data_IF_828074859593
#
_entry.id   IF_828074859593
#
_cell.length_a   1.000
_cell.length_b   1.000
_cell.length_c   1.000
_cell.angle_alpha   90.00
_cell.angle_beta   90.00
_cell.angle_gamma   90.00
#
_symmetry.space_group_name_H-M   'P 1'
#
loop_
_entity.id
_entity.type
_entity.pdbx_description
1 polymer ?
#
# COMPACT_ATOMS: atom_id res chain seq x y z
N UNK A 1 42.00 -11.52 -13.50
CA UNK A 1 41.83 -11.91 -14.58
C UNK A 1 41.19 -10.66 -15.55
N UNK A 2 41.62 -9.65 -16.06
CA UNK A 2 41.44 -8.88 -16.93
C UNK A 2 40.89 -9.20 -17.92
N UNK A 3 39.76 -9.17 -18.76
CA UNK A 3 39.57 -9.16 -20.46
C UNK A 3 38.68 -7.51 -20.71
N UNK A 4 39.40 -7.04 -21.11
CA UNK A 4 39.42 -5.41 -22.19
C UNK A 4 38.59 -5.74 -23.10
N UNK A 5 37.60 -4.88 -23.22
CA UNK A 5 36.93 -5.14 -25.10
C UNK A 5 36.63 -3.57 -25.29
N UNK A 6 37.51 -3.21 -26.31
CA UNK A 6 37.23 -1.98 -27.10
C UNK A 6 36.73 -2.21 -28.42
N UNK A 7 35.41 -1.69 -28.37
CA UNK A 7 34.92 -1.57 -29.92
C UNK A 7 34.10 -2.20 -30.66
N UNK A 8 32.47 -1.50 -30.45
CA UNK A 8 31.94 -1.85 -31.21
C UNK A 8 30.67 -0.59 -31.47
N UNK A 9 31.07 0.52 -32.68
CA UNK A 9 30.29 1.56 -32.75
C UNK A 9 29.10 0.88 -33.87
N UNK A 10 28.44 1.63 -33.67
CA UNK A 10 26.92 2.40 -34.47
C UNK A 10 26.03 1.06 -35.40
N UNK A 11 24.63 1.54 -35.18
CA UNK A 11 23.67 1.69 -36.57
C UNK A 11 22.40 0.56 -36.55
N UNK A 12 21.68 0.18 -35.95
CA UNK A 12 20.84 1.27 -35.99
C UNK A 12 19.02 0.24 -36.11
N UNK A 13 18.07 1.49 -35.41
CA UNK A 13 16.47 1.35 -35.54
C UNK A 13 15.55 -0.07 -36.06
N UNK A 14 15.35 -0.23 -34.99
CA UNK A 14 13.85 -1.50 -35.59
C UNK A 14 13.29 -1.44 -33.87
N UNK A 15 13.71 -0.50 -32.79
CA UNK A 15 13.13 -0.99 -31.09
C UNK A 15 11.87 0.04 -30.68
N UNK A 16 11.24 1.21 -32.31
CA UNK A 16 10.57 2.11 -31.34
C UNK A 16 9.31 2.70 -31.39
N UNK A 17 8.70 1.59 -32.32
CA UNK A 17 7.18 1.47 -32.82
C UNK A 17 6.05 1.06 -31.85
N UNK A 18 6.20 -0.07 -31.05
CA UNK A 18 5.43 -0.65 -30.13
C UNK A 18 5.60 0.19 -28.72
N UNK A 19 7.10 0.79 -27.90
CA UNK A 19 7.30 1.68 -26.55
C UNK A 19 6.10 2.83 -27.05
N UNK A 20 6.51 3.63 -27.94
CA UNK A 20 5.65 4.85 -28.30
C UNK A 20 4.44 4.75 -28.68
N UNK A 21 3.89 3.77 -28.84
CA UNK A 21 2.41 3.73 -28.85
C UNK A 21 1.46 3.63 -27.52
N UNK A 22 2.58 3.29 -26.54
CA UNK A 22 2.14 2.35 -25.38
C UNK A 22 2.40 3.82 -24.22
N UNK A 23 3.13 4.64 -24.60
CA UNK A 23 3.58 5.68 -23.90
C UNK A 23 3.22 7.02 -24.66
N UNK A 24 2.41 7.16 -25.51
CA UNK A 24 1.06 8.13 -25.68
C UNK A 24 0.19 7.78 -25.37
N UNK A 25 -0.39 7.07 -25.52
CA UNK A 25 -2.35 6.54 -24.64
C UNK A 25 -2.36 6.54 -23.00
N UNK A 26 -1.19 6.09 -22.05
CA UNK A 26 -1.27 6.45 -20.76
C UNK A 26 -0.47 7.65 -20.14
N UNK A 27 0.51 8.26 -20.75
CA UNK A 27 1.03 9.62 -20.43
C UNK A 27 0.82 10.89 -20.68
N UNK A 28 0.16 10.78 -21.74
CA UNK A 28 -1.15 12.11 -22.48
C UNK A 28 -1.80 12.67 -21.21
N UNK A 29 -2.21 11.87 -20.37
CA UNK A 29 -3.56 12.06 -19.26
C UNK A 29 -3.11 12.64 -17.93
N UNK A 30 -1.62 13.35 -17.83
CA UNK A 30 -1.32 13.66 -16.36
C UNK A 30 -0.58 15.22 -16.86
N UNK A 31 -0.52 15.40 -18.03
CA UNK A 31 0.55 17.01 -18.55
C UNK A 31 -0.34 18.05 -19.03
N UNK A 32 -1.53 17.83 -19.73
CA UNK A 32 -1.84 18.70 -20.66
C UNK A 32 -3.21 19.15 -20.42
N UNK A 33 -3.05 20.61 -20.10
CA UNK A 33 -3.93 21.46 -19.50
C UNK A 33 -5.11 22.48 -20.88
N UNK A 34 -5.33 21.55 -21.78
CA UNK A 34 -5.64 21.88 -22.96
C UNK A 34 -7.06 20.74 -23.60
N UNK A 35 -8.06 21.29 -24.06
CA UNK A 35 -9.12 20.54 -24.24
C UNK A 35 -9.46 20.01 -24.93
N UNK A 36 -9.68 18.60 -25.75
CA UNK A 36 -10.63 18.29 -26.51
C UNK A 36 -11.78 17.59 -26.13
N UNK A 37 -12.84 18.42 -26.15
CA UNK A 37 -14.47 18.51 -25.72
C UNK A 37 -14.46 17.09 -26.96
N UNK A 38 -15.01 15.61 -26.55
CA UNK A 38 -16.03 14.99 -27.26
C UNK A 38 -15.51 13.44 -27.03
N UNK A 39 -14.50 12.74 -26.22
CA UNK A 39 -14.42 11.67 -25.77
C UNK A 39 -15.18 10.93 -24.56
N UNK A 40 -15.46 12.12 -23.53
CA UNK A 40 -15.85 11.99 -22.75
C UNK A 40 -17.56 11.75 -22.60
N UNK A 41 -17.90 11.66 -23.78
CA UNK A 41 -19.59 11.92 -24.17
C UNK A 41 -20.40 10.62 -24.18
N UNK A 42 -19.53 9.59 -24.24
CA UNK A 42 -19.82 7.75 -25.33
C UNK A 42 -19.79 6.90 -24.05
N UNK A 43 -19.30 7.10 -23.06
CA UNK A 43 -18.87 5.64 -21.87
C UNK A 43 -19.38 6.46 -20.32
N UNK A 44 -20.09 5.47 -19.74
CA UNK A 44 -20.31 6.02 -18.66
C UNK A 44 -19.65 5.05 -17.84
N UNK A 45 -19.41 6.21 -16.46
CA UNK A 45 -18.51 6.02 -15.35
C UNK A 45 -18.64 4.19 -15.08
N UNK A 46 -19.74 3.67 -14.67
CA UNK A 46 -19.72 2.22 -14.77
C UNK A 46 -18.93 1.19 -15.53
N UNK A 47 -18.53 1.54 -16.35
CA UNK A 47 -17.62 0.89 -17.51
C UNK A 47 -16.20 0.70 -17.22
N UNK A 48 -15.70 1.87 -16.37
CA UNK A 48 -14.11 1.91 -16.18
C UNK A 48 -13.64 0.71 -15.41
N UNK A 49 -14.69 0.19 -14.05
CA UNK A 49 -14.33 -0.69 -13.25
C UNK A 49 -14.20 -2.22 -14.01
N UNK A 50 -14.87 -2.51 -15.40
CA UNK A 50 -15.41 -3.15 -15.60
C UNK A 50 -14.61 -4.01 -16.85
N UNK A 51 -13.70 -3.54 -18.06
CA UNK A 51 -13.42 -3.29 -18.81
C UNK A 51 -12.27 -5.12 -19.11
N UNK A 52 -11.68 -4.92 -17.42
CA UNK A 52 -10.94 -5.75 -17.05
C UNK A 52 -11.05 -6.89 -15.89
N UNK A 53 -12.72 -6.98 -16.04
CA UNK A 53 -13.00 -8.25 -15.41
C UNK A 53 -13.67 -9.21 -16.39
N UNK A 54 -12.38 -10.27 -16.13
CA UNK A 54 -13.39 -11.49 -16.81
C UNK A 54 -14.65 -12.14 -17.20
N UNK A 55 -15.33 -11.82 -16.00
CA UNK A 55 -16.76 -11.88 -15.55
C UNK A 55 -17.58 -11.44 -16.72
N UNK A 56 -17.56 -10.32 -16.77
CA UNK A 56 -18.03 -9.18 -18.20
C UNK A 56 -17.71 -9.72 -19.17
N UNK A 57 -16.65 -9.19 -19.81
CA UNK A 57 -15.37 -9.60 -20.99
C UNK A 57 -15.16 -11.21 -21.57
N UNK A 58 -15.49 -12.34 -20.68
CA UNK A 58 -15.34 -12.86 -21.02
C UNK A 58 -16.64 -13.77 -21.49
N UNK A 59 -17.89 -13.52 -20.79
CA UNK A 59 -19.13 -13.96 -21.11
C UNK A 59 -19.63 -13.21 -22.34
N UNK A 60 -19.22 -12.18 -22.85
CA UNK A 60 -19.01 -11.46 -24.07
C UNK A 60 -18.50 -11.67 -25.29
N UNK A 61 -17.43 -11.93 -25.00
CA UNK A 61 -16.50 -12.73 -25.74
C UNK A 61 -17.13 -13.75 -26.32
N UNK A 62 -17.34 -14.85 -25.50
CA UNK A 62 -18.12 -16.07 -25.91
C UNK A 62 -19.27 -15.99 -26.56
N UNK A 63 -20.35 -14.98 -26.03
CA UNK A 63 -21.78 -15.05 -26.95
C UNK A 63 -21.04 -14.21 -28.37
N UNK A 64 -19.79 -13.57 -28.63
CA UNK A 64 -19.85 -12.71 -29.78
C UNK A 64 -19.15 -14.05 -30.51
N UNK A 65 -18.72 -15.03 -30.13
CA UNK A 65 -17.90 -16.34 -31.13
C UNK A 65 -17.91 -17.40 -31.43
N UNK A 66 -18.52 -18.04 -30.02
CA UNK A 66 -18.89 -19.78 -29.80
C UNK A 66 -20.27 -20.01 -29.20
N UNK A 67 -20.85 -19.07 -28.98
CA UNK A 67 -22.67 -19.14 -28.45
C UNK A 67 -23.35 -20.12 -29.82
N UNK A 68 -24.02 -20.92 -29.18
CA UNK A 68 -25.29 -21.35 -30.40
C UNK A 68 -26.03 -20.47 -31.50
N UNK A 69 -25.94 -20.76 -32.17
CA UNK A 69 -26.60 -20.00 -32.99
C UNK A 69 -27.61 -18.87 -32.87
N UNK A 70 -28.38 -19.88 -32.43
CA UNK A 70 -29.69 -18.93 -31.67
C UNK A 70 -29.72 -17.75 -31.11
N UNK A 71 -28.31 -17.85 -30.35
CA UNK A 71 -27.98 -16.60 -29.24
C UNK A 71 -27.48 -15.58 -30.46
N UNK A 72 -25.86 -15.99 -31.00
CA UNK A 72 -24.87 -15.65 -32.02
C UNK A 72 -25.15 -14.77 -32.93
N UNK A 73 -26.42 -15.54 -33.85
CA UNK A 73 -26.67 -14.24 -34.95
C UNK A 73 -27.41 -13.55 -35.09
N UNK A 74 -28.75 -13.43 -33.90
CA UNK A 74 -29.26 -11.94 -33.93
C UNK A 74 -28.44 -11.07 -32.86
N UNK A 75 -27.57 -11.77 -32.49
CA UNK A 75 -26.99 -10.72 -31.86
C UNK A 75 -25.44 -10.05 -32.57
N UNK A 76 -25.24 -10.38 -33.97
CA UNK A 76 -24.02 -10.23 -34.58
C UNK A 76 -24.98 -9.17 -35.82
N UNK A 77 -26.11 -9.59 -36.13
CA UNK A 77 -27.06 -9.17 -37.30
C UNK A 77 -27.20 -8.33 -36.49
N UNK A 78 -28.27 -7.83 -34.78
CA UNK A 78 -28.21 -6.24 -34.39
C UNK A 78 -27.14 -5.51 -34.39
N UNK A 79 -25.47 -6.05 -34.42
CA UNK A 79 -24.19 -5.57 -34.41
C UNK A 79 -24.21 -4.67 -35.96
N UNK A 80 -24.28 -5.48 -36.57
CA UNK A 80 -24.34 -5.19 -37.92
C UNK A 80 -24.81 -4.17 -38.60
N UNK A 81 -25.88 -4.12 -37.67
CA UNK A 81 -27.44 -2.34 -38.50
C UNK A 81 -26.17 -1.40 -38.17
N UNK A 82 -25.83 -1.75 -37.26
CA UNK A 82 -25.15 0.03 -36.29
C UNK A 82 -23.06 -0.23 -36.56
N UNK A 83 -22.79 -1.10 -36.73
CA UNK A 83 -20.95 -1.23 -36.65
C UNK A 83 -20.86 -1.86 -37.79
N UNK A 84 -19.32 -1.38 -38.50
CA UNK A 84 -18.73 -2.34 -39.90
C UNK A 84 -18.55 -3.87 -38.94
N UNK A 85 -18.33 -4.18 -40.22
CA UNK A 85 -17.71 -5.82 -39.69
C UNK A 85 -16.33 -5.85 -39.05
N UNK A 86 -15.61 -5.29 -39.65
CA UNK A 86 -14.12 -4.81 -39.32
C UNK A 86 -14.30 -4.35 -38.08
N UNK A 87 -15.33 -3.86 -37.47
CA UNK A 87 -15.35 -2.72 -35.96
C UNK A 87 -15.58 -3.42 -34.80
N UNK A 88 -16.64 -4.49 -35.76
CA UNK A 88 -16.97 -5.93 -35.02
C UNK A 88 -16.33 -6.72 -34.53
N UNK A 89 -14.98 -7.48 -35.44
CA UNK A 89 -13.89 -8.03 -35.48
C UNK A 89 -12.59 -7.73 -34.29
N UNK A 90 -12.63 -6.37 -34.49
CA UNK A 90 -11.45 -5.29 -33.32
C UNK A 90 -12.05 -5.77 -32.26
N UNK A 91 -13.35 -5.60 -31.89
CA UNK A 91 -14.39 -5.45 -30.65
C UNK A 91 -14.08 -6.90 -29.99
N UNK A 92 -14.20 -8.07 -31.03
CA UNK A 92 -14.11 -10.02 -30.99
C UNK A 92 -12.54 -9.65 -30.17
N UNK A 93 -11.85 -9.09 -30.86
CA UNK A 93 -10.31 -9.07 -30.66
C UNK A 93 -10.15 -8.56 -29.63
N UNK A 94 -10.13 -7.20 -29.23
CA UNK A 94 -10.05 -6.50 -28.16
C UNK A 94 -10.99 -7.30 -26.57
N UNK A 95 -11.81 -7.49 -26.90
CA UNK A 95 -12.97 -8.51 -25.47
C UNK A 95 -11.88 -9.64 -25.00
N UNK A 96 -11.40 -10.48 -26.01
CA UNK A 96 -10.34 -11.57 -26.49
C UNK A 96 -9.16 -11.08 -25.23
N UNK A 97 -8.52 -9.98 -25.31
CA UNK A 97 -7.34 -9.62 -24.85
C UNK A 97 -7.58 -8.94 -23.40
N UNK A 98 -8.45 -8.79 -23.28
CA UNK A 98 -8.96 -8.10 -22.13
C UNK A 98 -9.80 -9.07 -21.24
N UNK A 99 -10.23 -10.13 -21.61
CA UNK A 99 -10.21 -11.45 -20.85
C UNK A 99 -9.35 -12.20 -20.54
N UNK A 100 -8.22 -12.55 -21.52
CA UNK A 100 -7.03 -12.83 -21.28
C UNK A 100 -6.17 -12.45 -20.01
N UNK A 101 -5.90 -10.82 -20.32
CA UNK A 101 -5.21 -10.14 -19.67
C UNK A 101 -6.35 -9.95 -17.94
N UNK A 102 -7.42 -10.06 -17.43
CA UNK A 102 -8.05 -9.74 -16.57
C UNK A 102 -8.27 -11.15 -16.15
N UNK A 103 -8.16 -12.23 -16.80
CA UNK A 103 -7.97 -14.10 -16.26
C UNK A 103 -6.70 -13.58 -15.45
N UNK A 104 -5.38 -13.62 -16.53
CA UNK A 104 -4.07 -13.35 -15.70
C UNK A 104 -4.02 -12.65 -14.48
N UNK A 105 -4.94 -11.34 -14.36
CA UNK A 105 -4.29 -10.67 -13.44
C UNK A 105 -5.17 -11.51 -11.94
N UNK A 106 -6.47 -11.76 -12.22
CA UNK A 106 -7.24 -12.41 -11.22
C UNK A 106 -6.62 -13.27 -10.91
N UNK A 107 -5.77 -14.17 -11.47
CA UNK A 107 -4.88 -15.93 -11.39
C UNK A 107 -3.44 -15.17 -10.61
N UNK A 108 -3.14 -13.93 -11.31
CA UNK A 108 -1.86 -13.68 -10.23
C UNK A 108 -2.00 -13.26 -8.75
N UNK A 109 -3.43 -12.52 -8.54
CA UNK A 109 -3.65 -11.78 -7.31
C UNK A 109 -4.29 -12.97 -6.74
N UNK A 110 -4.82 -13.87 -7.23
CA UNK A 110 -4.94 -15.34 -6.21
C UNK A 110 -3.67 -16.01 -5.74
N UNK A 111 -2.66 -16.29 -6.25
CA UNK A 111 -1.45 -16.90 -6.53
C UNK A 111 -1.03 -16.24 -5.30
N UNK A 112 -0.55 -14.50 -5.67
CA UNK A 112 -0.08 -13.96 -4.72
C UNK A 112 -0.71 -14.15 -3.34
N UNK A 113 -1.65 -14.45 -3.33
CA UNK A 113 -2.55 -14.54 -1.68
C UNK A 113 -2.29 -15.48 -1.05
N UNK A 114 -2.11 -16.81 -1.82
CA UNK A 114 -1.74 -18.07 -1.61
C UNK A 114 -0.27 -18.05 -0.95
N UNK A 115 0.95 -17.15 -1.83
CA UNK A 115 2.64 -17.20 -1.56
C UNK A 115 1.71 -16.87 -0.40
N UNK A 116 1.19 -15.82 0.09
CA UNK A 116 1.28 -14.51 1.47
C UNK A 116 0.57 -15.19 2.71
N UNK A 117 -0.33 -16.12 2.26
CA UNK A 117 -0.60 -16.99 3.19
C UNK A 117 -0.01 -18.68 3.34
N UNK A 118 1.02 -18.80 3.11
CA UNK A 118 2.01 -19.83 2.97
C UNK A 118 1.39 -21.16 2.27
N UNK A 119 0.54 -20.89 1.01
CA UNK A 119 -0.22 -21.32 0.20
C UNK A 119 -1.23 -22.05 0.85
N UNK A 120 -2.07 -21.75 1.72
CA UNK A 120 -2.88 -22.17 2.68
C UNK A 120 -4.48 -21.95 1.58
N UNK A 121 -5.09 -22.65 1.49
CA UNK A 121 -6.10 -22.44 0.62
C UNK A 121 -7.54 -21.59 1.17
N UNK A 122 -7.82 -22.50 2.64
CA UNK A 122 -8.58 -22.02 3.47
C UNK A 122 -8.46 -20.94 4.43
N UNK A 123 -9.35 -20.25 4.89
CA UNK A 123 -8.87 -18.48 5.50
C UNK A 123 -8.91 -19.33 6.93
N UNK A 124 -8.31 -18.63 8.10
CA UNK A 124 -7.92 -18.85 9.13
C UNK A 124 -9.30 -18.12 10.18
N UNK A 125 -10.18 -17.67 9.24
CA UNK A 125 -11.30 -16.44 10.13
C UNK A 125 -12.49 -17.62 10.51
N UNK A 126 -12.53 -19.14 10.44
CA UNK A 126 -13.36 -20.04 11.63
C UNK A 126 -12.15 -20.12 12.50
N UNK A 127 -11.17 -19.86 13.55
CA UNK A 127 -10.77 -19.56 14.16
C UNK A 127 -10.81 -18.46 14.85
N UNK A 128 -11.49 -17.36 15.05
CA UNK A 128 -11.88 -16.32 15.31
C UNK A 128 -13.09 -15.96 15.82
N UNK A 129 -13.49 -15.70 17.16
CA UNK A 129 -14.50 -15.52 17.47
C UNK A 129 -14.65 -13.89 18.01
N UNK A 130 -14.86 -13.07 16.94
CA UNK A 130 -14.66 -11.62 17.37
C UNK A 130 -15.06 -11.26 18.40
N UNK A 131 -16.12 -11.19 19.66
CA UNK A 131 -16.32 -10.79 21.01
C UNK A 131 -15.58 -11.50 21.89
N UNK A 132 -14.58 -12.12 21.55
CA UNK A 132 -13.69 -12.70 22.50
C UNK A 132 -12.03 -12.29 22.37
N UNK A 133 -12.11 -11.95 20.69
CA UNK A 133 -10.66 -11.29 20.41
C UNK A 133 -10.44 -10.05 21.24
N UNK A 134 -9.13 -9.37 21.08
CA UNK A 134 -8.55 -9.08 21.65
C UNK A 134 -7.50 -8.53 20.40
N UNK A 135 -7.24 -6.80 20.61
CA UNK A 135 -7.04 -6.61 19.30
C UNK A 135 -6.10 -5.17 20.14
N UNK A 136 -4.56 -5.25 19.78
CA UNK A 136 -3.80 -3.93 20.39
C UNK A 136 -3.63 -3.35 19.64
N UNK A 137 -3.64 -1.80 19.40
CA UNK A 137 -4.00 -0.42 18.34
C UNK A 137 -3.06 0.32 18.93
N UNK A 138 -1.75 0.61 18.19
CA UNK A 138 -0.88 1.53 18.72
C UNK A 138 -1.09 2.96 18.15
N UNK A 139 -0.30 4.22 18.92
CA UNK A 139 -0.81 5.53 17.73
C UNK A 139 -2.69 5.53 17.92
N UNK A 140 -2.96 4.84 18.81
CA UNK A 140 -4.43 4.94 18.72
C UNK A 140 -5.27 6.36 19.44
N UNK A 141 -4.51 7.47 19.13
CA UNK A 141 -4.96 8.48 19.56
C UNK A 141 -5.51 9.58 18.77
N UNK A 142 -4.58 8.82 17.25
CA UNK A 142 -4.71 9.92 15.90
C UNK A 142 -4.94 8.93 14.91
N UNK A 143 -4.61 9.50 13.69
CA UNK A 143 -4.89 9.11 12.29
C UNK A 143 -5.70 7.97 12.02
N UNK A 144 -4.75 7.09 11.62
CA UNK A 144 -5.38 5.65 11.68
C UNK A 144 -6.09 4.74 13.10
N UNK A 145 -5.60 5.17 13.77
CA UNK A 145 -5.17 4.30 14.77
C UNK A 145 -6.98 4.54 15.35
N UNK A 146 -7.33 5.97 15.63
CA UNK A 146 -8.50 6.06 16.01
C UNK A 146 -9.74 5.21 15.09
N UNK A 147 -9.63 5.31 13.84
CA UNK A 147 -10.82 4.91 13.44
C UNK A 147 -10.49 2.80 13.03
N UNK A 148 -9.30 2.46 13.35
CA UNK A 148 -9.02 1.41 13.52
C UNK A 148 -10.14 0.90 15.09
N UNK A 149 -9.38 1.72 16.05
CA UNK A 149 -10.27 1.37 17.20
C UNK A 149 -11.63 1.11 17.11
N UNK A 150 -12.64 2.42 16.48
CA UNK A 150 -13.57 2.06 16.42
C UNK A 150 -13.95 1.69 15.28
N UNK A 151 -13.52 0.88 14.69
CA UNK A 151 -13.83 -0.35 13.29
C UNK A 151 -13.76 -1.76 13.89
N UNK A 152 -12.89 -1.96 14.48
CA UNK A 152 -12.58 -3.44 15.74
C UNK A 152 -13.71 -3.33 17.08
N UNK A 153 -14.01 -2.34 17.68
CA UNK A 153 -15.04 -2.13 18.77
C UNK A 153 -16.23 -2.41 18.27
N UNK A 154 -16.68 -1.52 16.91
CA UNK A 154 -18.40 -2.21 16.27
C UNK A 154 -18.66 -3.42 15.91
N UNK A 155 -17.22 -4.06 15.71
CA UNK A 155 -17.28 -5.52 15.27
C UNK A 155 -17.03 -6.39 16.42
N UNK A 156 -17.10 -5.92 17.86
CA UNK A 156 -17.46 -6.68 18.90
C UNK A 156 -15.83 -6.93 19.20
N UNK A 157 -14.78 -6.55 18.79
CA UNK A 157 -13.36 -6.80 19.26
C UNK A 157 -13.06 -6.25 20.41
N UNK A 158 -12.64 -7.01 20.99
CA UNK A 158 -12.18 -5.69 22.12
C UNK A 158 -10.68 -5.08 22.46
N UNK A 159 -10.38 -3.81 22.38
CA UNK A 159 -9.57 -3.36 22.06
C UNK A 159 -9.21 -2.56 22.68
N UNK A 160 -7.41 -2.62 23.30
CA UNK A 160 -5.90 -2.22 24.14
C UNK A 160 -5.36 -1.30 23.15
N UNK A 161 -6.21 -0.31 23.21
CA UNK A 161 -5.42 1.15 22.47
C UNK A 161 -4.58 1.92 22.97
N UNK A 162 -3.29 2.24 22.75
CA UNK A 162 -1.89 2.26 23.02
C UNK A 162 -1.44 4.06 22.30
N UNK A 163 -1.03 4.37 23.20
CA UNK A 163 -0.79 5.77 23.02
C UNK A 163 0.14 6.56 23.71
N UNK A 164 0.98 7.50 23.30
CA UNK A 164 1.71 8.56 24.09
C UNK A 164 0.37 9.71 24.91
N UNK A 165 -0.49 9.94 23.97
CA UNK A 165 -1.38 11.14 24.69
C UNK A 165 -1.94 11.05 25.50
N UNK A 166 -2.09 11.54 26.37
CA UNK A 166 -3.19 11.44 27.81
C UNK A 166 -4.31 10.40 27.97
N UNK A 167 -5.30 10.99 26.96
CA UNK A 167 -6.48 10.65 26.30
C UNK A 167 -6.17 10.47 24.94
N UNK A 168 -7.88 9.54 24.98
CA UNK A 168 -8.29 9.16 23.69
C UNK A 168 -9.45 10.47 23.37
N UNK A 169 -9.01 10.67 22.07
CA UNK A 169 -10.47 11.59 21.42
C UNK A 169 -11.65 10.97 21.93
N UNK A 170 -12.83 12.18 22.64
CA UNK A 170 -13.92 12.00 22.94
C UNK A 170 -15.02 11.12 22.30
N UNK A 171 -14.90 10.96 20.97
CA UNK A 171 -15.73 10.40 19.90
C UNK A 171 -15.40 9.02 19.58
N UNK A 172 -14.19 8.45 20.39
CA UNK A 172 -14.14 6.85 20.03
C UNK A 172 -13.61 6.30 21.49
N UNK A 173 -13.59 7.06 22.82
CA UNK A 173 -13.39 7.01 24.41
C UNK A 173 -14.28 6.33 25.11
N UNK A 174 -15.67 6.83 24.15
CA UNK A 174 -17.01 6.46 25.04
C UNK A 174 -17.26 5.67 24.40
N UNK A 175 -17.08 4.65 23.08
CA UNK A 175 -17.28 3.24 22.38
C UNK A 175 -17.28 1.80 23.51
N UNK A 176 -18.05 0.92 23.85
CA UNK A 176 -17.92 -0.03 24.45
C UNK A 176 -16.86 -1.05 23.76
N UNK A 177 -15.98 -1.86 24.72
CA UNK A 177 -14.74 -2.69 24.69
C UNK A 177 -13.69 -1.94 24.07
N UNK A 178 -13.41 -0.96 24.41
CA UNK A 178 -11.96 0.04 24.34
C UNK A 178 -11.60 -0.05 25.89
N UNK A 179 -10.54 -0.35 25.90
CA UNK A 179 -9.59 0.25 26.87
C UNK A 179 -8.08 0.89 26.42
N UNK A 180 -7.87 2.01 27.27
CA UNK A 180 -6.93 2.85 27.29
C UNK A 180 -5.83 2.59 27.96
N UNK A 181 -4.25 2.91 27.41
CA UNK A 181 -3.26 2.79 27.90
C UNK A 181 -2.33 3.81 27.64
N UNK A 182 -1.90 4.84 29.03
CA UNK A 182 -1.17 5.82 28.17
C UNK A 182 0.64 4.73 27.84
N UNK A 183 1.13 4.70 26.94
CA UNK A 183 2.55 4.25 26.84
C UNK A 183 3.50 5.07 25.37
N UNK A 184 4.32 5.25 26.12
CA UNK A 184 5.27 5.25 25.41
C UNK A 184 6.37 4.00 25.24
N UNK A 185 5.79 3.83 23.64
CA UNK A 185 6.09 2.68 22.96
C UNK A 185 7.82 2.31 22.40
N UNK A 186 7.96 3.09 22.57
CA UNK A 186 10.26 3.80 22.70
C UNK A 186 10.62 3.58 23.43
N UNK A 187 9.82 2.89 24.55
CA UNK A 187 10.25 2.35 26.04
C UNK A 187 10.34 0.90 26.06
N UNK A 188 11.10 -0.19 26.15
CA UNK A 188 11.05 -1.66 26.00
C UNK A 188 10.24 -2.05 27.33
N UNK A 189 10.85 -1.41 28.47
CA UNK A 189 10.37 -1.91 29.60
C UNK A 189 9.07 -1.25 29.91
N UNK A 190 8.38 -0.12 29.49
CA UNK A 190 7.08 0.45 29.47
C UNK A 190 6.18 -0.80 28.64
N UNK A 191 6.96 -0.98 27.22
CA UNK A 191 5.94 -2.24 26.68
C UNK A 191 5.91 -3.02 27.07
N UNK A 192 7.12 -3.80 27.64
CA UNK A 192 6.59 -5.10 28.59
C UNK A 192 6.33 -5.04 29.75
N UNK A 193 5.89 -3.85 30.47
CA UNK A 193 4.59 -3.85 31.70
C UNK A 193 3.50 -3.98 31.39
N UNK A 194 2.86 -3.23 30.21
CA UNK A 194 2.22 -2.96 29.08
C UNK A 194 1.28 -4.49 28.57
N UNK A 195 2.14 -5.20 28.37
CA UNK A 195 2.10 -6.72 27.73
C UNK A 195 1.88 -7.40 28.60
N UNK A 196 2.45 -7.22 30.18
CA UNK A 196 1.98 -8.33 30.69
C UNK A 196 0.94 -8.07 31.81
N UNK A 197 0.38 -6.86 31.75
CA UNK A 197 -1.17 -5.77 32.09
C UNK A 197 -1.77 -6.33 31.44
N UNK A 198 -1.99 -6.44 29.91
CA UNK A 198 -2.99 -6.93 29.14
C UNK A 198 -3.37 -8.02 29.19
N UNK A 199 -2.24 -9.14 29.56
CA UNK A 199 -2.84 -10.76 29.96
C UNK A 199 -3.26 -10.61 31.19
N UNK A 200 -3.07 -9.75 31.88
CA UNK A 200 -3.41 -10.51 33.40
C UNK A 200 -5.31 -9.89 33.67
N UNK A 201 -5.19 -8.63 32.67
CA UNK A 201 -6.96 -7.85 32.72
C UNK A 201 -7.59 -8.33 31.79
N UNK A 202 -7.24 -8.91 30.42
CA UNK A 202 -7.51 -8.80 29.47
C UNK A 202 -7.87 -10.12 28.64
N UNK A 203 -6.61 -10.86 28.78
CA UNK A 203 -6.16 -12.20 28.19
C UNK A 203 -5.15 -11.91 26.96
N UNK A 204 -5.09 -12.77 26.63
CA UNK A 204 -3.97 -12.76 25.43
C UNK A 204 -4.08 -12.19 23.60
N UNK A 205 -3.73 -11.14 23.49
CA UNK A 205 -4.24 -10.15 22.26
C UNK A 205 -3.84 -11.49 20.86
N UNK A 206 -4.71 -11.21 20.37
CA UNK A 206 -4.67 -12.74 18.84
C UNK A 206 -4.61 -11.27 17.79
N UNK A 207 -4.84 -10.01 18.05
CA UNK A 207 -4.58 -9.16 17.03
C UNK A 207 -3.68 -7.99 17.33
N UNK A 208 -2.16 -7.66 17.14
CA UNK A 208 -1.26 -6.54 16.72
C UNK A 208 -1.41 -5.32 15.75
N UNK A 209 -1.81 -4.72 15.70
CA UNK A 209 -1.35 -3.74 15.01
C UNK A 209 -0.77 -2.71 15.08
N UNK A 210 0.86 -2.87 15.08
CA UNK A 210 1.87 -1.81 14.59
C UNK A 210 1.31 -0.05 13.98
N UNK A 211 0.78 0.35 14.45
CA UNK A 211 0.34 1.88 13.72
C UNK A 211 1.04 2.98 13.75
N UNK A 212 1.08 2.98 15.16
CA UNK A 212 2.28 4.13 15.40
C UNK A 212 3.06 4.80 14.71
N UNK A 213 3.52 6.24 14.63
CA UNK A 213 4.36 6.57 13.31
C UNK A 213 4.47 8.08 13.21
N UNK A 214 5.84 8.54 12.98
CA UNK A 214 6.07 10.08 12.63
C UNK A 214 6.76 9.97 11.71
N UNK A 215 6.54 11.26 11.27
CA UNK A 215 7.62 11.89 9.70
C UNK A 215 7.92 12.82 10.11
N UNK A 216 9.10 13.33 9.79
CA UNK A 216 9.71 14.97 9.47
C UNK A 216 10.22 15.06 8.51
N UNK A 217 10.16 16.11 7.92
CA UNK A 217 10.83 16.25 6.26
C UNK A 217 12.09 17.13 6.51
N UNK A 218 13.06 16.95 6.64
CA UNK A 218 14.24 17.72 6.56
C UNK A 218 15.59 16.60 5.27
N UNK A 219 16.36 17.59 5.25
CA UNK A 219 17.41 17.08 4.11
C UNK A 219 18.24 16.36 5.26
N UNK A 220 19.23 15.23 4.37
CA UNK A 220 20.33 14.24 5.49
C UNK A 220 21.13 15.50 5.84
N UNK A 221 21.60 16.56 5.31
CA UNK A 221 22.25 16.90 6.30
C UNK A 221 21.55 17.90 6.92
N UNK A 222 20.28 18.39 7.29
CA UNK A 222 19.78 19.27 7.99
C UNK A 222 19.22 18.40 9.37
N UNK A 223 19.49 17.00 9.44
CA UNK A 223 18.55 16.11 9.95
C UNK A 223 19.39 16.20 11.78
N UNK A 224 18.47 16.49 12.53
CA UNK A 224 19.05 16.58 14.42
C UNK A 224 18.85 15.20 14.38
N UNK A 225 20.18 14.87 15.11
CA UNK A 225 20.32 13.41 15.77
C UNK A 225 19.14 12.96 16.97
N UNK A 226 18.60 13.78 17.12
CA UNK A 226 17.31 13.27 18.27
C UNK A 226 16.39 12.84 17.51
N UNK A 227 16.24 13.88 16.55
CA UNK A 227 14.85 13.61 15.24
C UNK A 227 14.63 11.90 14.73
N UNK A 228 16.64 12.04 14.33
CA UNK A 228 16.54 10.60 13.41
C UNK A 228 16.94 9.85 14.30
N UNK A 229 17.06 9.40 15.83
CA UNK A 229 17.08 8.37 16.58
C UNK A 229 15.42 8.20 17.19
N UNK A 230 14.73 9.19 17.14
CA UNK A 230 13.44 9.21 17.85
C UNK A 230 12.07 8.58 16.27
N UNK A 231 12.19 8.75 15.08
CA UNK A 231 11.88 8.49 14.52
C UNK A 231 12.18 6.89 14.03
N UNK A 232 13.34 6.54 14.14
CA UNK A 232 14.07 4.96 14.31
C UNK A 232 13.19 4.25 15.48
N UNK A 233 13.58 4.98 16.63
CA UNK A 233 12.95 4.29 17.83
C UNK A 233 11.30 4.01 17.87
N UNK A 234 10.64 5.17 17.18
CA UNK A 234 9.04 4.70 16.90
C UNK A 234 8.35 3.98 15.97
N UNK A 235 8.99 4.27 14.60
CA UNK A 235 8.49 3.62 13.29
C UNK A 235 9.01 2.24 13.14
N UNK A 236 10.20 1.87 14.09
CA UNK A 236 10.35 0.34 13.47
C UNK A 236 11.19 -0.11 14.84
N UNK A 237 12.03 0.26 15.84
CA UNK A 237 12.36 -0.02 16.98
C UNK A 237 11.35 -0.67 17.92
N UNK A 238 10.63 0.06 17.91
CA UNK A 238 9.44 -0.33 18.44
C UNK A 238 8.21 -1.71 18.56
N UNK A 239 8.26 -1.53 16.92
CA UNK A 239 7.61 -3.25 16.37
C UNK A 239 8.39 -4.08 17.14
N UNK A 240 10.03 -4.25 17.46
CA UNK A 240 10.66 -5.37 17.95
C UNK A 240 9.57 -5.72 19.75
N UNK A 241 10.15 -4.34 20.10
CA UNK A 241 9.12 -4.29 21.20
C UNK A 241 8.20 -5.10 21.98
N UNK A 242 6.50 -4.41 20.67
CA UNK A 242 5.33 -5.07 20.90
C UNK A 242 5.77 -6.08 20.20
N UNK A 243 6.68 -6.80 19.53
CA UNK A 243 6.22 -8.29 19.17
C UNK A 243 6.67 -9.21 19.98
N UNK A 244 7.97 -9.04 20.79
CA UNK A 244 8.52 -9.41 21.98
C UNK A 244 7.06 -9.61 22.63
N UNK A 245 6.56 -8.23 23.41
CA UNK A 245 5.27 -8.69 23.94
C UNK A 245 4.33 -9.39 23.77
N UNK A 246 3.94 -9.75 22.72
CA UNK A 246 2.47 -10.30 22.28
C UNK A 246 3.09 -11.25 21.35
N UNK A 247 3.78 -11.36 20.57
CA UNK A 247 3.89 -12.82 19.44
C UNK A 247 3.64 -13.84 20.09
N UNK A 248 4.41 -13.94 21.45
CA UNK A 248 4.69 -15.35 22.08
C UNK A 248 3.66 -16.28 22.11
N UNK A 249 2.44 -15.42 22.72
CA UNK A 249 1.26 -15.83 22.87
C UNK A 249 0.31 -16.45 21.53
N UNK A 250 0.48 -15.63 20.59
CA UNK A 250 -0.07 -16.14 19.18
C UNK A 250 1.00 -17.29 18.39
N UNK A 251 2.21 -17.33 18.80
CA UNK A 251 3.18 -18.84 18.38
C UNK A 251 2.47 -19.89 19.08
N UNK A 252 2.23 -19.91 19.96
CA UNK A 252 2.20 -21.05 21.11
C UNK A 252 0.68 -21.50 20.79
N UNK A 253 -0.04 -20.49 20.46
CA UNK A 253 -1.77 -21.03 20.23
C UNK A 253 -1.72 -21.62 18.58
N UNK A 254 -0.85 -20.95 18.05
CA UNK A 254 -0.94 -20.89 16.46
C UNK A 254 -1.73 -19.74 15.91
N UNK A 255 -2.26 -18.67 16.80
CA UNK A 255 -3.36 -17.99 16.33
C UNK A 255 -3.33 -16.88 16.54
N UNK A 256 -2.95 -15.61 15.21
CA UNK A 256 -2.66 -14.37 15.45
C UNK A 256 -2.89 -13.81 14.39
N UNK A 257 -2.71 -12.49 14.49
CA UNK A 257 -2.71 -11.28 12.87
C UNK A 257 -1.89 -10.06 13.31
N UNK A 258 -0.55 -10.19 12.85
CA UNK A 258 -0.27 -8.75 12.98
C UNK A 258 -0.01 -8.01 11.69
N UNK A 259 -0.24 -6.28 11.86
CA UNK A 259 -0.76 -5.76 10.95
C UNK A 259 0.46 -4.40 11.22
N UNK A 260 1.43 -4.30 10.02
CA UNK A 260 2.06 -3.38 10.35
C UNK A 260 1.89 -2.08 8.89
N UNK A 261 1.46 -1.29 9.71
CA UNK A 261 1.56 -0.02 8.83
C UNK A 261 2.55 0.75 8.53
N UNK A 262 2.99 0.38 7.15
CA UNK A 262 4.37 1.05 6.53
C UNK A 262 4.14 2.30 5.50
N UNK A 263 4.21 2.61 4.18
CA UNK A 263 4.00 3.13 3.62
C UNK A 263 4.25 3.00 1.97
N UNK A 264 3.81 3.67 0.90
CA UNK A 264 4.65 3.82 -0.14
C UNK A 264 6.13 4.00 -0.04
N UNK A 265 6.56 4.97 1.13
CA UNK A 265 8.19 5.23 1.35
C UNK A 265 8.57 4.54 1.05
N UNK A 266 8.12 2.95 1.48
CA UNK A 266 9.03 1.99 1.57
C UNK A 266 9.62 1.51 0.32
N UNK A 267 9.18 1.91 -1.08
CA UNK A 267 9.39 1.55 -1.94
C UNK A 267 9.94 2.98 -3.19
N UNK A 268 9.76 3.77 -2.81
CA UNK A 268 10.40 5.20 -3.17
C UNK A 268 10.85 6.46 -2.36
N UNK A 269 11.58 6.91 -2.53
CA UNK A 269 12.66 7.97 -1.57
C UNK A 269 11.78 9.38 -2.36
N UNK A 270 11.13 10.30 -1.59
CA UNK A 270 11.01 11.61 -2.34
C UNK A 270 11.92 12.36 -1.35
N UNK A 271 12.27 13.62 -1.84
CA UNK A 271 13.47 14.33 -1.18
C UNK A 271 12.78 14.76 0.40
N UNK A 272 13.77 15.09 0.54
CA UNK A 272 13.76 15.38 2.55
C UNK A 272 12.65 14.31 3.37
N UNK A 273 12.60 13.03 2.60
CA UNK A 273 12.11 11.98 3.58
C UNK A 273 12.61 11.03 4.01
N UNK A 274 14.43 11.00 3.73
CA UNK A 274 15.20 9.60 3.64
C UNK A 274 14.87 8.93 4.99
N UNK A 275 15.60 9.58 6.07
CA UNK A 275 15.09 8.60 7.35
C UNK A 275 13.93 7.87 7.45
N UNK A 276 12.36 9.24 7.51
CA UNK A 276 11.56 7.76 6.82
C UNK A 276 11.46 6.98 6.07
N UNK A 277 11.60 7.20 5.16
CA UNK A 277 11.48 6.05 3.85
C UNK A 277 12.35 4.61 4.33
N UNK A 278 13.51 4.91 5.13
CA UNK A 278 14.86 4.04 5.74
C UNK A 278 13.04 3.23 7.02
N UNK A 279 12.92 3.65 7.51
CA UNK A 279 12.53 2.84 8.85
C UNK A 279 10.69 2.29 8.31
N UNK A 280 10.02 3.28 7.36
CA UNK A 280 9.52 2.16 6.30
C UNK A 280 9.64 0.92 5.62
N UNK A 281 11.08 0.99 4.73
CA UNK A 281 11.44 0.29 3.93
C UNK A 281 11.93 -0.93 4.83
N UNK A 282 12.48 -0.49 6.68
CA UNK A 282 13.13 -1.35 7.37
C UNK A 282 11.84 -2.51 8.19
N UNK A 283 10.30 -1.60 8.24
CA UNK A 283 9.15 -2.06 8.61
C UNK A 283 8.82 -3.14 7.68
N UNK A 284 8.88 -3.22 6.11
CA UNK A 284 8.58 -4.27 5.29
C UNK A 284 9.80 -5.42 5.52
N UNK A 285 11.28 -4.97 5.44
CA UNK A 285 11.93 -6.11 5.70
C UNK A 285 11.59 -6.78 7.08
N UNK A 286 11.44 -6.32 8.11
CA UNK A 286 10.77 -6.74 9.29
C UNK A 286 9.55 -7.73 9.14
N UNK A 287 8.32 -7.60 8.11
CA UNK A 287 7.40 -8.60 7.99
C UNK A 287 8.23 -9.31 7.37
N UNK A 288 8.89 -8.91 6.49
CA UNK A 288 9.33 -10.28 5.56
C UNK A 288 9.73 -10.93 6.41
N UNK A 289 10.79 -10.88 6.88
CA UNK A 289 11.79 -11.90 8.13
C UNK A 289 10.93 -12.47 9.29
N UNK A 290 9.83 -11.53 9.69
CA UNK A 290 8.87 -12.30 10.81
C UNK A 290 8.16 -13.43 10.02
N UNK A 291 7.89 -13.55 9.05
CA UNK A 291 6.91 -13.89 7.93
C UNK A 291 7.93 -15.55 7.74
N UNK A 292 8.67 -15.70 7.44
CA UNK A 292 10.05 -16.65 7.21
C UNK A 292 10.28 -17.11 9.06
N UNK A 293 9.99 -16.58 10.09
CA UNK A 293 10.63 -16.83 11.10
C UNK A 293 9.50 -17.81 12.04
N UNK A 294 8.14 -17.25 11.17
CA UNK A 294 6.77 -18.05 11.99
C UNK A 294 6.59 -19.27 11.37
N UNK A 295 7.37 -19.14 10.14
CA UNK A 295 7.19 -20.74 8.99
C UNK A 295 8.42 -21.66 9.51
N UNK A 296 9.72 -21.40 9.87
CA UNK A 296 10.80 -22.04 9.97
C UNK A 296 11.53 -22.15 11.18
N UNK A 297 11.76 -21.45 12.19
CA UNK A 297 11.50 -20.88 13.71
C UNK A 297 10.26 -21.21 14.27
N UNK A 298 9.31 -20.96 14.32
CA UNK A 298 8.20 -20.53 15.18
C UNK A 298 7.23 -21.90 14.72
N UNK A 299 7.15 -22.73 13.85
CA UNK A 299 6.29 -23.46 13.15
C UNK A 299 4.63 -22.99 13.36
N UNK A 300 4.55 -21.66 13.41
CA UNK A 300 3.46 -21.05 13.76
C UNK A 300 2.94 -20.17 12.10
N UNK A 301 3.00 -20.62 11.19
CA UNK A 301 2.51 -20.35 9.65
C UNK A 301 0.97 -20.17 9.81
N UNK A 302 0.21 -20.61 10.49
CA UNK A 302 -1.38 -19.91 10.91
C UNK A 302 -1.32 -18.39 11.39
N UNK A 303 -0.27 -17.44 12.26
CA UNK A 303 -0.27 -16.69 11.95
C UNK A 303 -0.22 -15.58 11.21
N UNK A 304 -1.31 -14.48 10.64
CA UNK A 304 -1.44 -14.16 9.49
C UNK A 304 -0.98 -12.52 9.32
N UNK A 305 0.19 -12.34 8.78
CA UNK A 305 0.89 -10.77 8.64
C UNK A 305 -0.14 -10.16 7.51
N UNK A 306 -0.57 -8.90 7.75
CA UNK A 306 -0.52 -7.74 6.69
C UNK A 306 0.17 -6.51 7.25
N UNK A 307 0.65 -5.93 5.64
CA UNK A 307 1.57 -5.47 6.21
C UNK A 307 0.83 -4.02 5.35
N UNK A 308 0.73 -2.80 5.02
CA UNK A 308 0.10 -1.66 4.68
C UNK A 308 0.35 -0.85 3.75
N UNK A 309 0.72 -0.85 2.87
CA UNK A 309 1.26 0.93 1.80
C UNK A 309 0.12 2.07 1.63
N UNK A 310 0.07 2.77 2.67
CA UNK A 310 -0.79 3.96 1.86
C UNK A 310 0.19 4.99 1.50
N UNK A 311 -0.17 5.37 -0.08
CA UNK A 311 0.06 7.29 -0.05
C UNK A 311 -0.23 8.06 0.83
N UNK A 312 -0.46 9.04 0.38
CA UNK A 312 -0.58 9.99 1.83
C UNK A 312 -1.95 10.47 1.95
N UNK A 313 -2.31 10.25 3.06
CA UNK A 313 -3.48 10.37 3.73
C UNK A 313 -3.71 11.33 4.42
N UNK A 314 -5.53 12.07 4.41
CA UNK A 314 -6.01 13.38 5.36
C UNK A 314 -5.43 12.85 7.03
N UNK A 315 -4.79 13.29 7.63
CA UNK A 315 -4.21 12.86 8.75
C UNK A 315 -3.42 14.03 9.24
N UNK A 316 -3.81 14.33 10.39
CA UNK A 316 -2.41 14.98 11.13
C UNK A 316 -1.28 15.11 10.65
N UNK A 317 -0.40 13.49 10.94
CA UNK A 317 0.80 13.34 9.90
C UNK A 317 1.18 14.56 8.26
N UNK A 318 0.25 14.56 7.46
CA UNK A 318 -0.15 15.05 6.47
C UNK A 318 -0.42 16.79 6.95
N UNK A 319 -1.14 17.04 7.92
CA UNK A 319 -0.92 18.73 7.67
C UNK A 319 -1.09 19.79 7.17
N UNK A 320 -0.51 20.09 7.02
CA UNK A 320 -0.26 21.66 6.08
C UNK A 320 -0.12 21.37 4.97
N UNK A 321 0.70 20.30 4.86
CA UNK A 321 0.90 19.71 3.15
C UNK A 321 0.07 19.27 2.37
N UNK A 322 -1.12 19.01 3.16
CA UNK A 322 -2.40 18.29 2.55
C UNK A 322 -3.09 19.42 1.80
N UNK A 323 -2.53 20.29 1.19
CA UNK A 323 -3.47 21.43 0.54
C UNK A 323 -2.46 21.47 -0.94
N UNK A 324 -0.80 21.46 -0.22
CA UNK A 324 0.12 21.62 -1.34
C UNK A 324 -0.15 20.13 -2.64
N UNK A 325 -0.38 18.59 -1.67
CA UNK A 325 -0.18 17.52 -2.69
C UNK A 325 -1.54 17.33 -3.11
N UNK A 326 -2.64 18.27 -3.06
CA UNK A 326 -3.69 18.39 -3.92
C UNK A 326 -3.54 19.61 -4.75
N UNK A 327 -2.74 20.52 -4.15
CA UNK A 327 -2.38 21.35 -5.97
C UNK A 327 -1.39 21.04 -6.57
N UNK A 328 -0.51 20.28 -6.60
CA UNK A 328 -0.27 19.22 -7.07
C UNK A 328 -0.27 17.96 -7.83
N UNK A 329 -2.28 17.76 -7.80
CA UNK A 329 -2.93 17.34 -8.46
C UNK A 329 -2.41 15.59 -8.14
N UNK A 330 -1.93 15.47 -6.52
CA UNK A 330 -2.17 13.93 -6.21
C UNK A 330 -3.40 13.72 -5.01
N UNK A 331 -3.25 12.00 -5.75
CA UNK A 331 -4.45 11.93 -5.22
C UNK A 331 -4.32 11.80 -3.18
N UNK A 332 -5.02 12.30 -2.57
CA UNK A 332 -4.60 12.21 -1.32
C UNK A 332 -5.89 11.25 -0.61
N UNK A 333 -5.68 10.00 0.15
CA UNK A 333 -6.64 9.17 0.45
C UNK A 333 -7.32 9.65 1.71
N UNK A 334 -8.50 9.40 1.81
CA UNK A 334 -10.12 9.14 2.88
C UNK A 334 -8.79 7.97 4.09
N UNK A 335 -8.94 8.49 5.13
CA UNK A 335 -8.40 7.68 6.43
C UNK A 335 -9.22 6.41 6.49
N UNK A 336 -10.57 6.40 6.14
CA UNK A 336 -11.38 5.06 5.86
C UNK A 336 -10.98 4.47 4.88
N UNK A 337 -11.04 4.92 3.70
CA UNK A 337 -10.01 3.94 2.79
C UNK A 337 -8.84 3.20 3.04
N UNK A 338 -8.14 3.52 3.55
CA UNK A 338 -6.87 2.73 4.73
C UNK A 338 -7.12 1.81 5.68
N UNK A 339 -8.14 2.31 6.32
CA UNK A 339 -8.63 1.57 7.74
C UNK A 339 -9.64 0.74 7.70
N UNK A 340 -10.46 0.72 6.66
CA UNK A 340 -11.82 -0.09 5.58
C UNK A 340 -10.79 -1.55 5.43
N UNK A 341 -9.62 -1.03 4.50
CA UNK A 341 -8.48 -2.09 4.14
C UNK A 341 -8.00 -2.76 4.75
N UNK A 342 -7.76 -2.49 5.76
CA UNK A 342 -6.96 -3.22 6.91
C UNK A 342 -7.83 -4.26 8.03
N UNK A 343 -9.20 -3.36 8.07
CA UNK A 343 -9.96 -4.36 8.62
C UNK A 343 -10.64 -5.12 7.95
N UNK A 344 -10.86 -4.75 6.42
CA UNK A 344 -11.62 -5.84 5.91
C UNK A 344 -10.71 -7.42 5.48
N UNK A 345 -9.27 -6.80 5.81
CA UNK A 345 -8.37 -8.21 5.84
C UNK A 345 -8.01 -8.85 6.92
N UNK A 346 -7.76 -7.68 8.32
CA UNK A 346 -8.27 -8.86 9.42
C UNK A 346 -9.69 -9.46 9.73
N UNK A 347 -10.70 -8.93 9.09
CA UNK A 347 -12.21 -9.91 9.28
C UNK A 347 -12.24 -11.30 8.49
N UNK A 348 -11.27 -11.08 7.44
CA UNK A 348 -11.18 -11.86 6.17
C UNK A 348 -10.12 -13.34 6.70
N UNK A 349 -9.64 -12.99 7.91
CA UNK A 349 -8.72 -14.24 8.77
C UNK A 349 -7.59 -14.99 7.29
N UNK A 350 -6.92 -14.05 7.06
CA UNK A 350 -5.93 -14.21 5.74
C UNK A 350 -4.79 -12.51 6.09
N UNK A 351 -3.42 -12.95 5.63
CA UNK A 351 -2.40 -12.41 5.58
C UNK A 351 -2.57 -11.37 4.17
N UNK A 352 -2.23 -10.72 4.19
CA UNK A 352 -2.02 -9.48 2.80
C UNK A 352 -0.82 -8.52 3.04
N UNK A 353 -0.07 -8.58 1.71
CA UNK A 353 -0.02 -6.93 1.06
C UNK A 353 -0.35 -6.00 0.46
N UNK A 354 -1.14 -4.92 1.16
CA UNK A 354 -2.33 -3.91 0.74
C UNK A 354 -0.94 -2.82 0.39
N UNK A 355 -1.38 -2.18 -1.02
CA UNK A 355 -1.00 -1.18 -1.67
C UNK A 355 -1.86 -0.45 -2.06
N UNK A 356 -1.88 1.06 -1.08
CA UNK A 356 -2.90 1.85 -1.69
C UNK A 356 -2.60 2.69 -1.83
N UNK A 357 -2.24 3.00 -3.22
CA UNK A 357 -2.05 4.57 -3.59
C UNK A 357 -2.60 4.18 -5.51
N UNK A 358 -3.90 4.52 -5.45
CA UNK A 358 -4.60 4.45 -6.67
C UNK A 358 -4.37 5.82 -7.49
N UNK A 359 -4.12 5.65 -8.81
CA UNK A 359 -4.12 4.53 -10.03
C UNK A 359 -2.57 4.06 -10.29
N UNK A 360 -1.55 4.43 -9.24
CA UNK A 360 -0.34 4.35 -9.34
C UNK A 360 0.19 3.11 -8.01
N UNK A 361 -0.39 2.37 -7.91
CA UNK A 361 -0.11 1.15 -7.14
C UNK A 361 1.22 0.08 -7.82
N UNK A 362 1.05 0.29 -9.08
CA UNK A 362 2.06 -0.31 -9.71
C UNK A 362 3.91 0.01 -9.44
N UNK A 363 3.75 1.77 -8.43
CA UNK A 363 4.83 1.89 -8.09
C UNK A 363 5.67 0.85 -6.91
N UNK A 364 4.50 0.37 -6.47
CA UNK A 364 5.35 -1.33 -5.79
C UNK A 364 6.20 -1.68 -6.41
N UNK A 365 6.22 -2.23 -7.79
CA UNK A 365 6.97 -3.15 -8.72
C UNK A 365 8.22 -2.52 -9.24
N UNK A 366 8.62 -1.35 -9.30
CA UNK A 366 9.84 -0.52 -9.90
C UNK A 366 10.80 -1.17 -9.41
N UNK A 367 11.09 -1.43 -7.51
CA UNK A 367 12.26 -2.32 -6.91
C UNK A 367 12.43 -3.31 -8.06
N UNK A 368 11.42 -3.99 -8.36
CA UNK A 368 12.06 -5.02 -9.34
C UNK A 368 12.38 -4.93 -11.05
N UNK A 369 12.39 -3.65 -11.69
CA UNK A 369 12.58 -3.79 -12.75
C UNK A 369 14.21 -3.28 -13.34
N UNK A 370 14.32 -3.34 -14.03
CA UNK A 370 15.87 -2.93 -14.78
C UNK A 370 16.28 -1.67 -14.14
N UNK A 371 17.06 -2.01 -13.53
CA UNK A 371 17.68 -0.32 -12.87
C UNK A 371 17.92 0.56 -14.17
N UNK A 372 18.24 0.73 -14.99
CA UNK A 372 17.90 1.97 -16.00
C UNK A 372 16.88 2.15 -16.13
N UNK A 373 15.52 1.64 -16.01
CA UNK A 373 13.93 1.93 -16.56
C UNK A 373 13.63 2.87 -14.64
N UNK A 374 14.12 1.96 -13.88
CA UNK A 374 13.40 2.51 -12.71
C UNK A 374 14.18 3.81 -12.04
N UNK A 375 15.40 3.76 -12.35
CA UNK A 375 16.26 5.56 -12.19
C UNK A 375 15.54 6.31 -12.73
N UNK A 376 15.32 6.00 -14.51
CA UNK A 376 14.70 7.01 -15.13
C UNK A 376 13.36 7.46 -14.89
N UNK A 377 12.45 6.39 -14.14
CA UNK A 377 11.53 6.95 -13.90
C UNK A 377 11.43 7.82 -12.60
N UNK A 378 12.05 7.43 -11.46
CA UNK A 378 12.11 7.81 -10.34
C UNK A 378 12.47 9.44 -10.41
N UNK A 379 13.45 9.77 -11.13
CA UNK A 379 14.22 11.21 -11.47
C UNK A 379 13.54 12.02 -12.57
N UNK A 380 12.28 11.83 -13.17
CA UNK A 380 11.99 12.20 -14.29
C UNK A 380 10.61 13.60 -12.90
N UNK A 381 10.20 13.04 -11.88
CA UNK A 381 9.79 14.36 -11.11
C UNK A 381 10.84 15.33 -10.80
N UNK A 382 11.85 14.75 -10.49
CA UNK A 382 13.38 15.69 -9.93
C UNK A 382 13.38 16.98 -10.90
N UNK A 383 13.17 16.41 -12.29
CA UNK A 383 13.77 16.95 -13.63
C UNK A 383 12.89 18.55 -13.83
N UNK A 384 11.79 18.31 -13.32
CA UNK A 384 10.62 18.69 -13.08
C UNK A 384 10.41 19.83 -12.03
N UNK A 385 10.84 19.21 -10.79
CA UNK A 385 11.04 20.33 -9.65
C UNK A 385 11.93 21.97 -9.86
N UNK A 386 11.22 22.85 -9.77
CA UNK A 386 12.35 24.30 -9.89
C UNK A 386 12.68 24.18 -8.44
N UNK A 387 13.85 24.08 -8.53
CA UNK A 387 14.62 24.44 -7.19
C UNK A 387 14.41 25.40 -6.33
N UNK A 388 13.35 26.39 -6.90
CA UNK A 388 13.18 28.19 -6.42
C UNK A 388 12.01 27.94 -5.89
N UNK A 389 11.33 27.11 -5.54
CA UNK A 389 9.61 27.16 -5.35
C UNK A 389 9.93 26.01 -4.08
N UNK A 390 10.84 25.70 -3.57
CA UNK A 390 10.17 25.07 -2.49
C UNK A 390 10.44 25.97 -1.40
N UNK A 391 9.59 25.92 -0.57
CA UNK A 391 9.45 26.77 1.06
C UNK A 391 11.01 26.59 2.34
N UNK A 392 10.97 28.35 2.25
CA UNK A 392 11.81 28.64 2.87
C UNK A 392 12.35 28.21 3.82
N UNK A 393 11.65 27.11 4.79
CA UNK A 393 12.12 26.04 5.64
C UNK A 393 12.94 25.32 4.78
N UNK A 394 13.15 24.91 3.74
CA UNK A 394 14.30 23.98 3.29
C UNK A 394 15.40 24.90 2.87
N UNK A 395 15.92 25.75 3.55
CA UNK A 395 16.94 26.84 3.03
C UNK A 395 18.53 25.92 3.72
N UNK A 396 18.95 25.43 2.43
CA UNK A 396 20.78 25.12 3.09
C UNK A 396 21.21 25.71 3.71
N UNK A 397 21.61 25.37 5.11
CA UNK A 397 23.15 25.69 5.54
C UNK A 397 23.99 25.68 4.31
N UNK A 398 23.89 27.46 4.68
CA UNK A 398 25.34 28.04 3.66
C UNK A 398 26.45 27.07 3.72
N UNK A 399 26.80 26.34 2.77
CA UNK A 399 28.13 25.63 2.60
C UNK A 399 29.39 27.10 2.65
N UNK A 400 30.02 27.20 3.20
CA UNK A 400 30.66 28.49 3.17
C UNK A 400 31.15 28.27 1.94
N UNK A 401 31.47 28.93 1.52
CA UNK A 401 32.31 29.58 0.47
C UNK A 401 32.94 29.90 1.18
N UNK A 402 34.08 29.37 0.89
CA UNK A 402 36.11 28.94 1.15
C UNK A 402 36.24 29.88 0.33
N UNK A 403 36.39 31.31 1.00
CA UNK A 403 37.07 32.08 -0.09
C UNK A 403 38.62 31.50 -0.20
N UNK A 404 38.51 31.78 -1.43
CA UNK A 404 39.83 31.60 -2.49
C UNK A 404 40.90 32.72 -2.09
N UNK A 405 41.54 33.07 -1.18
CA UNK A 405 42.49 34.08 -1.39
C UNK A 405 43.89 33.25 -2.04
#
# INVERSE_FOLDING_TARGET
MLINFRGVTAVGNIGTSVCDLYFHLKFSFYTHGSFIPHADAIMPSILKPSLLNPLFTGPLYYALTEAPMHVRVPLLVGLSKILSEETIERIITGLKWLTVLGLLRKTSSFLSELGQNNWRLRSEKHRYNWPSEIAVVTGAAGGFGKLLCAGLAKKGVKVIAVDVAAQMPPEVRNLRKINYYQVDITDPEAVKALGERVRAEHGNPSILINNAGIAYTHTVLAAKPESLEKIFKVNIISHYYLLQAFLPAMVEQKKGHIVSVSSMAAYITPVALSPYCATKAGVLSLHEGLGTELRTVYKAPEVKLTIVHPTFAETAMVGANAQNLKKARMRVLKPEEVTDAILKQIFAGRGRHIVLSPPANWISTIKGWPGWLSQSLLQLPERRMDTSAMPAGFATTEIAQGKRT
#
